data_IF_028235198276
#
_entry.id   IF_028235198276
#
_cell.length_a   1.000
_cell.length_b   1.000
_cell.length_c   1.000
_cell.angle_alpha   90.00
_cell.angle_beta   90.00
_cell.angle_gamma   90.00
#
_symmetry.space_group_name_H-M   'P 1'
#
loop_
_entity.id
_entity.type
_entity.pdbx_description
1 polymer ?
#
# COMPACT_ATOMS: atom_id res chain seq x y z
N UNK A 1 -19.49 -12.76 5.26
CA UNK A 1 -17.88 -12.26 5.37
C UNK A 1 -17.42 -11.12 6.28
N UNK A 2 -16.60 -11.92 7.05
CA UNK A 2 -15.62 -10.93 7.47
C UNK A 2 -15.01 -9.62 6.95
N UNK A 3 -15.18 -8.17 7.49
CA UNK A 3 -14.32 -7.23 7.16
C UNK A 3 -12.50 -7.90 7.33
N UNK A 4 -11.92 -6.99 6.47
CA UNK A 4 -10.54 -7.05 6.38
C UNK A 4 -10.28 -6.61 8.04
N UNK A 5 -9.26 -6.54 9.07
CA UNK A 5 -9.15 -5.91 10.22
C UNK A 5 -7.49 -5.61 10.02
N UNK A 6 -7.23 -5.34 9.08
CA UNK A 6 -5.74 -5.28 8.89
C UNK A 6 -5.45 -3.46 8.92
N UNK A 7 -4.33 -3.23 9.71
CA UNK A 7 -4.43 -1.81 10.10
C UNK A 7 -2.92 -1.41 10.32
N UNK A 8 -2.33 -0.52 9.70
CA UNK A 8 -1.01 0.16 10.10
C UNK A 8 -0.94 0.36 11.80
N UNK A 9 0.02 0.12 13.14
CA UNK A 9 -0.08 0.43 14.56
C UNK A 9 0.94 0.78 14.62
N UNK A 10 1.28 1.53 16.01
CA UNK A 10 2.78 1.70 16.36
C UNK A 10 3.54 0.84 17.03
N UNK A 11 4.52 0.33 16.44
CA UNK A 11 5.30 -0.37 17.61
C UNK A 11 6.98 -0.11 17.69
N UNK A 12 7.25 -0.25 18.43
CA UNK A 12 8.60 0.30 19.03
C UNK A 12 9.51 0.84 18.67
N UNK A 13 8.83 2.33 18.25
CA UNK A 13 8.85 4.04 17.46
C UNK A 13 8.80 4.12 16.67
N UNK A 14 8.34 3.11 15.99
CA UNK A 14 8.24 2.82 14.07
C UNK A 14 6.64 2.41 13.96
N UNK A 15 6.45 1.47 13.20
CA UNK A 15 5.08 1.39 12.20
C UNK A 15 5.39 0.06 11.70
N UNK A 16 3.88 -1.16 11.99
CA UNK A 16 3.85 -1.90 11.04
C UNK A 16 2.50 -2.22 10.82
N UNK A 17 2.42 -3.02 10.09
CA UNK A 17 1.12 -3.59 9.27
C UNK A 17 0.74 -5.04 10.56
N UNK A 18 -0.51 -5.38 10.81
CA UNK A 18 -1.33 -6.25 11.65
C UNK A 18 -2.56 -6.73 11.46
N UNK A 19 -3.17 -7.48 11.76
CA UNK A 19 -4.60 -7.82 11.54
C UNK A 19 -4.98 -8.57 10.48
N UNK A 20 -3.97 -9.11 10.02
CA UNK A 20 -4.44 -10.17 8.27
C UNK A 20 -3.52 -11.70 9.08
N UNK A 21 -4.22 -12.56 8.14
CA UNK A 21 -4.21 -14.07 8.93
C UNK A 21 -3.03 -14.21 7.59
N UNK A 22 -1.98 -15.17 8.09
CA UNK A 22 -1.16 -16.00 7.00
C UNK A 22 -0.05 -15.62 7.17
N UNK A 23 1.02 -15.73 5.82
CA UNK A 23 2.04 -15.06 5.41
C UNK A 23 1.96 -13.66 4.93
N UNK A 24 0.51 -13.20 4.78
CA UNK A 24 0.48 -11.43 3.93
C UNK A 24 1.28 -10.53 4.28
N UNK A 25 1.86 -10.31 5.68
CA UNK A 25 2.17 -9.36 6.47
C UNK A 25 3.76 -9.55 6.75
N UNK A 26 4.28 -11.05 6.46
CA UNK A 26 5.62 -10.78 6.55
C UNK A 26 6.43 -10.17 5.78
N UNK A 27 6.33 -10.18 4.84
CA UNK A 27 7.34 -9.34 3.75
C UNK A 27 7.03 -7.40 4.02
N UNK A 28 5.45 -7.40 4.24
CA UNK A 28 5.40 -5.40 4.08
C UNK A 28 6.32 -5.61 5.97
N UNK A 29 6.29 -6.18 6.61
CA UNK A 29 6.73 -5.66 7.68
C UNK A 29 8.31 -5.63 7.96
N UNK A 30 8.48 -7.15 7.50
CA UNK A 30 10.22 -6.83 6.91
C UNK A 30 10.86 -5.53 6.06
N UNK A 31 9.89 -5.33 5.18
CA UNK A 31 10.00 -4.03 4.45
C UNK A 31 10.40 -2.83 5.64
N UNK A 32 9.06 -2.70 6.40
CA UNK A 32 9.38 -1.49 7.00
C UNK A 32 10.51 -1.77 8.09
N UNK A 33 10.84 -2.60 8.90
CA UNK A 33 11.95 -2.81 9.62
C UNK A 33 13.23 -2.11 8.42
N UNK A 34 13.22 -2.86 7.16
CA UNK A 34 14.35 -2.44 6.50
C UNK A 34 14.77 -1.01 6.72
N UNK A 35 13.66 -0.22 6.69
CA UNK A 35 13.66 1.23 6.32
C UNK A 35 13.49 1.90 7.85
N UNK A 36 13.69 1.12 8.98
CA UNK A 36 13.94 2.11 9.93
C UNK A 36 15.11 1.96 9.77
N UNK A 37 16.14 0.33 10.09
CA UNK A 37 17.43 0.38 9.93
C UNK A 37 18.21 1.27 9.00
N UNK A 38 17.58 1.57 7.94
CA UNK A 38 18.00 2.31 6.95
C UNK A 38 17.96 4.60 7.59
N UNK A 39 17.35 4.42 8.46
CA UNK A 39 17.31 5.91 9.32
C UNK A 39 16.23 6.48 8.57
N UNK A 40 15.38 6.00 7.88
CA UNK A 40 13.80 6.33 7.66
C UNK A 40 13.27 7.14 8.80
N UNK A 41 12.39 8.14 8.75
CA UNK A 41 12.01 8.46 9.89
C UNK A 41 10.50 7.50 10.13
N UNK A 42 10.44 8.30 11.31
CA UNK A 42 8.69 7.35 11.95
C UNK A 42 7.67 7.91 10.89
N UNK A 43 7.71 8.86 10.32
CA UNK A 43 6.68 9.92 9.59
C UNK A 43 6.80 8.82 8.02
N UNK A 44 7.93 8.85 7.67
CA UNK A 44 8.22 8.41 6.24
C UNK A 44 7.70 6.51 6.37
N UNK A 45 7.81 6.01 7.49
CA UNK A 45 7.83 4.60 7.88
C UNK A 45 5.99 4.75 7.85
N UNK A 46 5.42 5.60 8.08
CA UNK A 46 3.72 5.55 8.87
C UNK A 46 3.53 5.91 7.39
N UNK A 47 3.94 6.67 6.26
CA UNK A 47 2.98 6.97 5.06
C UNK A 47 3.14 5.81 4.43
N UNK A 48 4.28 5.58 4.04
CA UNK A 48 4.33 3.94 3.42
C UNK A 48 3.65 2.78 3.89
N UNK A 49 3.74 2.55 5.13
CA UNK A 49 3.06 2.35 5.90
C UNK A 49 1.33 2.01 5.34
N UNK A 50 0.91 3.27 5.24
CA UNK A 50 -0.77 3.34 4.65
C UNK A 50 -0.53 2.64 3.44
N UNK A 51 0.60 3.00 2.60
CA UNK A 51 0.23 2.47 1.29
C UNK A 51 0.73 1.59 0.92
N UNK A 52 1.03 -0.02 1.60
CA UNK A 52 0.98 -0.97 2.12
C UNK A 52 -0.07 -1.62 2.43
N UNK A 53 -0.98 -0.68 3.57
CA UNK A 53 -2.18 -1.51 3.92
C UNK A 53 -2.90 -1.12 3.03
N UNK A 54 -3.16 -0.57 2.58
CA UNK A 54 -4.12 -0.27 0.76
C UNK A 54 -4.00 -1.73 0.06
N UNK A 55 -2.28 -1.69 -0.48
CA UNK A 55 -2.36 -2.75 -1.08
C UNK A 55 -2.55 -3.96 -0.76
N UNK A 56 -2.16 -4.21 0.62
CA UNK A 56 -2.55 -5.73 1.71
C UNK A 56 -3.97 -6.20 1.50
N UNK A 57 -4.83 -4.83 1.51
CA UNK A 57 -6.61 -4.67 1.45
C UNK A 57 -6.89 -5.52 0.08
N UNK A 58 -6.37 -4.92 -1.03
CA UNK A 58 -6.90 -4.92 -1.91
C UNK A 58 -6.19 -6.66 -2.76
N UNK A 59 -5.35 -6.84 -1.88
CA UNK A 59 -4.78 -8.31 -2.05
C UNK A 59 -5.56 -9.35 -1.46
N UNK A 60 -6.37 -8.98 -0.24
CA UNK A 60 -6.91 -9.70 0.32
C UNK A 60 -8.56 -9.65 -0.19
N UNK A 61 -9.26 -8.39 -0.56
CA UNK A 61 -10.42 -8.30 -1.55
C UNK A 61 -10.39 -8.85 -2.80
N UNK A 62 -9.55 -9.12 -3.48
CA UNK A 62 -9.30 -9.35 -4.27
C UNK A 62 -8.93 -11.25 -4.78
N UNK A 63 -8.59 -11.87 -3.98
CA UNK A 63 -8.08 -12.94 -3.71
C UNK A 63 -6.78 -13.11 -3.80
N UNK A 64 -5.91 -12.43 -4.34
CA UNK A 64 -4.81 -12.59 -4.76
C UNK A 64 -3.36 -12.60 -3.94
N UNK A 65 -2.71 -13.42 -4.31
CA UNK A 65 -1.76 -13.42 -3.68
C UNK A 65 -0.75 -12.86 -3.92
N UNK A 66 0.55 -12.51 -2.54
CA UNK A 66 1.27 -11.80 -3.00
C UNK A 66 2.51 -12.00 -3.91
N UNK A 67 2.67 -13.60 -3.54
CA UNK A 67 3.93 -14.47 -4.41
C UNK A 67 3.57 -14.04 -6.12
N UNK A 68 2.01 -13.98 -6.19
CA UNK A 68 1.80 -14.15 -7.82
C UNK A 68 1.35 -12.54 -8.28
N UNK A 69 1.85 -11.34 -7.69
CA UNK A 69 1.77 -10.28 -8.28
C UNK A 69 2.50 -10.23 -9.05
N UNK A 70 1.64 -9.75 -10.76
CA UNK A 70 2.71 -9.31 -11.76
C UNK A 70 1.94 -7.96 -12.17
N UNK A 71 2.72 -7.60 -13.29
CA UNK A 71 2.59 -6.22 -13.25
C UNK A 71 0.98 -5.97 -14.06
N UNK A 72 0.61 -6.49 -14.62
CA UNK A 72 -0.89 -6.33 -14.38
C UNK A 72 -1.56 -6.59 -13.25
N UNK A 73 -1.37 -7.23 -12.30
CA UNK A 73 -1.96 -7.07 -10.73
C UNK A 73 -1.85 -5.48 -10.32
N UNK A 74 -0.75 -5.05 -10.31
CA UNK A 74 0.16 -3.47 -9.63
C UNK A 74 -0.82 -2.58 -10.73
N UNK A 75 -1.18 -3.12 -11.96
CA UNK A 75 -1.99 -1.83 -12.95
C UNK A 75 -3.23 -2.13 -12.44
N UNK A 76 -3.76 -3.34 -12.14
CA UNK A 76 -5.30 -3.04 -11.85
C UNK A 76 -5.28 -2.37 -10.36
N UNK A 77 -4.53 -3.22 -9.64
CA UNK A 77 -4.28 -2.20 -8.09
C UNK A 77 -4.69 -0.38 -8.33
N UNK A 78 -3.67 -0.35 -9.34
CA UNK A 78 -4.05 1.65 -9.43
C UNK A 78 -5.12 2.22 -9.78
N UNK A 79 -5.57 1.45 -10.64
CA UNK A 79 -6.68 1.49 -11.22
C UNK A 79 -7.62 1.94 -9.99
N UNK A 80 -7.87 0.48 -9.13
CA UNK A 80 -8.66 0.34 -8.10
C UNK A 80 -8.55 1.69 -7.35
N UNK A 81 -7.28 1.99 -7.33
CA UNK A 81 -7.13 3.67 -6.47
C UNK A 81 -7.76 4.85 -6.89
N UNK A 82 -7.22 4.54 -8.58
CA UNK A 82 -8.08 5.94 -8.54
C UNK A 82 -9.90 5.96 -8.78
N UNK A 83 -10.27 4.73 -8.77
CA UNK A 83 -11.77 4.79 -8.18
C UNK A 83 -12.15 4.73 -6.75
N UNK A 84 -11.01 4.81 -6.55
CA UNK A 84 -11.56 4.61 -4.71
C UNK A 84 -12.14 5.92 -4.06
N UNK A 85 -12.90 5.89 -3.66
CA UNK A 85 -13.77 7.43 -2.30
C UNK A 85 -13.15 7.70 -1.32
N UNK A 86 -13.43 8.76 -0.61
CA UNK A 86 -12.27 9.23 0.15
C UNK A 86 -13.52 9.16 1.13
N UNK A 87 -13.49 8.67 2.39
CA UNK A 87 -14.59 8.96 3.03
C UNK A 87 -14.38 10.03 4.03
N UNK A 88 -15.47 11.01 4.69
CA UNK A 88 -15.59 12.33 4.98
C UNK A 88 -14.99 13.29 4.45
N UNK A 89 -14.99 12.93 3.37
CA UNK A 89 -14.98 14.16 2.16
C UNK A 89 -15.90 14.89 2.15
N UNK A 90 -16.28 15.92 1.18
CA UNK A 90 -17.86 16.56 0.59
C UNK A 90 -18.23 15.32 -0.53
N UNK A 91 -18.99 15.60 -0.85
CA UNK A 91 -20.45 14.62 -1.60
C UNK A 91 -19.57 15.11 -3.16
N UNK A 92 -20.27 13.82 -3.95
CA UNK A 92 -19.91 13.78 -5.48
C UNK A 92 -19.70 14.99 -6.42
N UNK A 93 -20.25 15.87 -5.94
CA UNK A 93 -20.32 17.10 -6.84
C UNK A 93 -19.69 18.37 -6.85
N UNK A 94 -18.93 18.06 -5.33
CA UNK A 94 -17.93 18.94 -5.20
C UNK A 94 -16.73 18.70 -5.68
N UNK A 95 -15.84 19.80 -6.35
CA UNK A 95 -14.38 19.89 -6.95
C UNK A 95 -13.55 21.08 -6.25
N UNK A 96 -12.28 20.29 -6.57
CA UNK A 96 -11.35 21.72 -6.25
C UNK A 96 -11.49 22.52 -7.46
N UNK A 97 -10.50 23.72 -7.22
CA UNK A 97 -10.39 24.37 -8.22
C UNK A 97 -9.50 24.08 -9.70
N UNK A 98 -8.99 23.28 -9.82
CA UNK A 98 -9.02 22.54 -10.94
C UNK A 98 -9.80 21.60 -11.80
N UNK A 99 -11.15 21.37 -10.85
CA UNK A 99 -12.08 20.81 -11.46
C UNK A 99 -11.91 19.13 -11.28
N UNK A 100 -11.24 18.66 -10.49
CA UNK A 100 -10.79 17.32 -9.70
C UNK A 100 -11.64 17.44 -9.18
N UNK A 101 -12.48 16.08 -8.84
CA UNK A 101 -13.56 15.25 -7.83
C UNK A 101 -12.98 15.36 -6.46
N UNK A 102 -13.25 16.36 -5.29
CA UNK A 102 -12.22 16.02 -3.64
C UNK A 102 -13.04 14.37 -2.97
N UNK A 103 -14.11 13.95 -3.52
CA UNK A 103 -14.12 12.60 -3.31
C UNK A 103 -13.56 11.42 -3.41
N UNK A 104 -12.42 11.62 -4.44
CA UNK A 104 -11.45 10.74 -4.73
C UNK A 104 -10.26 11.23 -4.26
N UNK A 105 -9.35 9.92 -4.24
CA UNK A 105 -8.25 9.48 -3.84
C UNK A 105 -7.13 10.70 -4.98
N UNK A 106 -6.49 11.69 -3.87
CA UNK A 106 -5.70 12.66 -4.89
C UNK A 106 -4.68 11.69 -5.20
N UNK A 107 -4.27 12.10 -6.40
CA UNK A 107 -3.11 11.63 -7.18
C UNK A 107 -1.66 11.79 -6.43
N UNK A 108 -1.70 12.27 -5.66
CA UNK A 108 -0.32 12.46 -5.07
C UNK A 108 -0.45 11.25 -3.86
N UNK A 109 -1.65 10.98 -3.61
CA UNK A 109 -2.12 9.78 -2.99
C UNK A 109 -1.69 8.26 -3.51
N UNK A 110 -1.92 8.51 -4.29
CA UNK A 110 -1.93 6.88 -5.35
C UNK A 110 -0.53 7.32 -6.02
N UNK A 111 0.27 8.30 -6.15
CA UNK A 111 1.76 7.80 -5.95
C UNK A 111 2.66 7.55 -5.05
N UNK A 112 2.15 8.13 -3.85
CA UNK A 112 2.90 7.62 -2.73
C UNK A 112 2.37 5.97 -2.08
N UNK A 113 1.03 5.20 -2.65
CA UNK A 113 1.01 4.06 -2.61
C UNK A 113 1.94 3.39 -3.68
N UNK A 114 1.76 3.79 -4.91
CA UNK A 114 2.77 2.99 -6.18
C UNK A 114 4.66 2.71 -5.30
N UNK A 115 4.97 4.27 -4.56
CA UNK A 115 6.77 4.01 -4.34
C UNK A 115 5.96 3.14 -2.98
N UNK A 116 5.21 3.03 -2.75
CA UNK A 116 5.33 1.97 -1.46
C UNK A 116 5.55 0.44 -1.75
N UNK A 117 4.53 0.30 -2.76
CA UNK A 117 4.36 -0.84 -3.14
C UNK A 117 5.95 -1.31 -4.39
N UNK A 118 6.27 -0.30 -5.20
CA UNK A 118 7.31 -0.38 -5.97
C UNK A 118 9.01 -0.79 -4.85
N UNK A 119 8.90 0.00 -3.70
CA UNK A 119 10.10 -0.01 -2.82
C UNK A 119 9.80 -1.48 -2.24
N UNK A 120 8.70 -2.19 -1.67
CA UNK A 120 8.01 -3.63 -1.35
C UNK A 120 8.67 -4.54 -2.15
N UNK A 121 8.44 -4.49 -3.56
CA UNK A 121 9.04 -5.42 -4.67
C UNK A 121 10.65 -5.01 -5.00
N UNK A 122 11.27 -4.00 -4.62
CA UNK A 122 12.54 -3.73 -4.75
C UNK A 122 13.14 -4.81 -3.86
N UNK A 123 12.65 -4.12 -2.49
CA UNK A 123 13.33 -4.86 -1.70
C UNK A 123 13.01 -6.56 -1.29
N UNK A 124 11.97 -7.01 -1.89
CA UNK A 124 11.48 -8.18 -2.24
C UNK A 124 13.08 -8.65 -3.33
N UNK A 125 13.36 -8.57 -4.18
CA UNK A 125 14.47 -8.63 -5.22
C UNK A 125 15.87 -8.21 -4.62
N UNK A 126 16.09 -7.27 -3.97
CA UNK A 126 17.57 -7.76 -2.96
C UNK A 126 17.29 -9.02 -2.23
N UNK A 127 16.66 -9.29 -1.49
CA UNK A 127 16.17 -10.35 -1.06
C UNK A 127 16.54 -11.60 -1.68
N UNK A 128 15.67 -11.71 -3.12
CA UNK A 128 15.54 -13.02 -3.56
C UNK A 128 15.38 -12.71 -5.12
N UNK A 129 16.98 -12.49 -5.24
CA UNK A 129 17.20 -12.20 -6.81
C UNK A 129 16.88 -12.58 -8.02
N UNK A 130 16.37 -13.76 -7.69
CA UNK A 130 16.05 -14.54 -9.15
C UNK A 130 14.40 -14.37 -8.92
N UNK A 131 13.57 -13.46 -8.16
CA UNK A 131 12.05 -13.41 -8.32
C UNK A 131 11.54 -11.62 -9.23
N UNK A 132 11.10 -12.13 -9.84
CA UNK A 132 10.82 -11.06 -10.83
C UNK A 132 10.16 -9.98 -9.92
N UNK A 133 10.57 -8.45 -10.41
CA UNK A 133 10.27 -7.81 -10.24
C UNK A 133 9.31 -6.88 -11.12
N UNK A 134 7.98 -6.69 -10.38
CA UNK A 134 6.52 -6.70 -11.57
C UNK A 134 6.01 -5.27 -11.49
N UNK A 135 7.05 -4.90 -11.03
CA UNK A 135 6.99 -3.10 -11.09
C UNK A 135 7.35 -2.66 -12.72
N UNK A 136 6.28 -1.85 -13.34
CA UNK A 136 6.75 -1.40 -14.53
C UNK A 136 8.26 -0.80 -14.90
#
# INVERSE_FOLDING_TARGET
>A
MSESQLVLERCSGSWRLAGAGGGLLDLPNAYLGYLQDRNYSPRTIRTYGYGLVAFCRWLERTGARLEEVDTDAVLAFLSSCRHERVTGRPGPNVVDLQGNRVDRLAATSINLRLAAVSGLFEFRSMRSPETPNPIP
#
